data_IF_618514972351
#
_entry.id   IF_618514972351
#
_cell.length_a   1.000
_cell.length_b   1.000
_cell.length_c   1.000
_cell.angle_alpha   90.00
_cell.angle_beta   90.00
_cell.angle_gamma   90.00
#
_symmetry.space_group_name_H-M   'P 1'
#
loop_
_entity.id
_entity.type
_entity.pdbx_description
1 polymer ?
#
# COMPACT_ATOMS: atom_id res chain seq x y z
N UNK A 1 23.09 14.56 -3.04
CA UNK A 1 22.08 13.76 -3.25
C UNK A 1 20.95 14.62 -2.19
N UNK A 2 20.34 15.19 -3.31
CA UNK A 2 19.32 15.98 -2.60
C UNK A 2 17.74 14.80 -1.99
N UNK A 3 17.43 15.31 -0.88
CA UNK A 3 15.63 14.10 -0.71
C UNK A 3 14.84 14.49 -1.19
N UNK A 4 14.65 12.78 -1.50
CA UNK A 4 13.07 12.92 -2.81
C UNK A 4 13.66 12.39 -4.37
N UNK A 5 14.95 12.58 -4.44
CA UNK A 5 15.29 12.48 -5.74
C UNK A 5 14.85 11.21 -6.41
N UNK A 6 15.12 9.85 -5.43
CA UNK A 6 14.73 8.74 -5.63
C UNK A 6 13.47 8.77 -6.29
N UNK A 7 12.39 9.50 -5.78
CA UNK A 7 10.58 9.62 -6.01
C UNK A 7 10.79 10.02 -7.71
N UNK A 8 11.88 10.58 -7.88
CA UNK A 8 11.60 11.73 -9.15
C UNK A 8 12.17 11.05 -10.47
N UNK A 9 13.28 9.62 -9.91
CA UNK A 9 13.56 8.64 -10.58
C UNK A 9 12.60 7.67 -10.94
N UNK A 10 12.30 6.96 -10.35
CA UNK A 10 11.36 6.34 -9.94
C UNK A 10 9.69 6.71 -10.99
N UNK A 11 9.41 8.22 -11.06
CA UNK A 11 8.79 8.69 -11.32
C UNK A 11 8.70 8.53 -12.91
N UNK A 12 9.86 9.01 -13.74
CA UNK A 12 10.61 9.09 -14.48
C UNK A 12 10.56 7.49 -15.69
N UNK A 13 10.84 6.76 -14.68
CA UNK A 13 11.10 5.04 -15.12
C UNK A 13 9.50 4.68 -15.21
N UNK A 14 8.47 5.22 -14.59
CA UNK A 14 6.76 5.35 -14.90
C UNK A 14 6.41 5.43 -15.77
N UNK A 15 6.98 6.96 -16.26
CA UNK A 15 6.64 7.77 -17.66
C UNK A 15 7.07 7.49 -18.50
N UNK A 16 8.25 7.07 -18.37
CA UNK A 16 9.05 6.26 -20.20
C UNK A 16 8.36 4.71 -20.45
N UNK A 17 7.95 4.40 -19.32
CA UNK A 17 7.30 2.77 -19.76
C UNK A 17 6.68 2.85 -20.60
N UNK A 18 6.30 1.58 -21.70
CA UNK A 18 5.92 1.74 -22.91
C UNK A 18 4.53 0.71 -22.63
N UNK A 19 4.63 -0.44 -22.39
CA UNK A 19 3.74 -1.33 -21.60
C UNK A 19 2.80 -2.09 -20.27
N UNK A 20 4.29 -1.29 -19.55
CA UNK A 20 3.43 -2.47 -18.38
C UNK A 20 4.33 -1.21 -17.16
N UNK A 21 3.56 -1.44 -16.23
CA UNK A 21 4.51 -0.96 -14.49
C UNK A 21 4.23 -1.70 -13.64
N UNK A 22 4.86 -2.53 -12.80
CA UNK A 22 4.65 -3.52 -11.71
C UNK A 22 5.25 -2.64 -10.46
N UNK A 23 4.32 -2.45 -9.60
CA UNK A 23 4.90 -1.94 -8.67
C UNK A 23 4.38 -2.98 -6.88
N UNK A 24 5.38 -3.00 -6.07
CA UNK A 24 5.27 -3.78 -4.83
C UNK A 24 5.35 -2.55 -4.06
N UNK A 25 4.32 -1.97 -3.25
CA UNK A 25 4.83 -0.78 -1.97
C UNK A 25 4.11 -1.19 -0.93
N UNK A 26 5.03 -1.52 0.27
CA UNK A 26 4.44 -1.57 1.58
C UNK A 26 3.56 -0.50 1.72
N UNK A 27 4.53 0.79 2.04
CA UNK A 27 3.55 1.99 2.83
C UNK A 27 3.05 2.79 0.99
N UNK A 28 1.66 2.70 1.30
CA UNK A 28 0.62 3.55 0.05
C UNK A 28 -0.07 4.18 0.18
N UNK A 29 -0.28 5.46 1.29
CA UNK A 29 -1.03 6.02 1.82
C UNK A 29 -0.99 7.72 2.10
N UNK A 30 -1.95 8.23 2.43
CA UNK A 30 -1.75 9.80 2.79
C UNK A 30 -1.81 10.03 3.78
N UNK A 31 -1.98 9.08 4.76
CA UNK A 31 -2.33 9.11 6.32
C UNK A 31 -1.11 9.99 6.85
N UNK A 32 -1.11 10.96 7.52
CA UNK A 32 0.15 11.45 8.53
C UNK A 32 0.01 11.28 10.23
N UNK A 33 0.87 10.06 10.11
CA UNK A 33 1.29 9.59 11.82
C UNK A 33 1.29 11.16 12.53
N UNK A 34 0.34 10.58 14.00
CA UNK A 34 0.18 11.69 14.70
C UNK A 34 1.47 12.35 15.19
N UNK A 35 2.53 11.99 14.74
CA UNK A 35 4.30 12.46 15.47
C UNK A 35 4.29 13.34 14.56
N UNK A 36 3.82 13.95 12.83
CA UNK A 36 4.55 14.76 12.48
C UNK A 36 4.28 16.13 13.04
N UNK A 37 5.06 16.83 13.14
CA UNK A 37 5.37 18.22 14.02
C UNK A 37 5.36 19.13 12.60
N UNK A 38 5.56 18.25 11.34
CA UNK A 38 5.98 19.03 10.53
C UNK A 38 4.74 19.68 9.72
N UNK A 39 4.81 20.98 9.09
CA UNK A 39 3.27 21.52 8.31
C UNK A 39 3.09 20.95 7.24
N UNK A 40 1.41 20.50 7.46
CA UNK A 40 0.88 19.92 6.30
C UNK A 40 1.21 20.40 4.55
N UNK A 41 1.79 21.44 4.67
CA UNK A 41 2.21 22.04 3.28
C UNK A 41 3.21 21.60 3.23
N UNK A 42 4.44 21.09 3.94
CA UNK A 42 6.04 21.01 3.54
C UNK A 42 6.36 19.51 3.08
N UNK A 43 5.25 18.97 3.39
CA UNK A 43 5.62 17.33 2.69
C UNK A 43 4.92 17.03 1.24
N UNK A 44 5.78 16.50 0.73
CA UNK A 44 5.34 15.91 -1.34
C UNK A 44 4.51 15.12 -1.09
N UNK A 45 3.22 15.24 -1.88
CA UNK A 45 2.25 14.35 -1.93
C UNK A 45 2.55 13.16 -2.98
N UNK A 46 3.33 12.15 -2.03
CA UNK A 46 4.22 11.13 -3.16
C UNK A 46 2.80 10.52 -3.80
N UNK A 47 1.91 9.59 -2.45
CA UNK A 47 1.06 8.96 -3.07
C UNK A 47 -0.29 8.96 -4.11
N UNK A 48 -0.62 10.53 -3.56
CA UNK A 48 -1.36 11.43 -5.04
C UNK A 48 -1.07 11.38 -6.23
N UNK A 49 0.52 11.71 -6.29
CA UNK A 49 1.30 12.17 -7.59
C UNK A 49 1.59 10.57 -8.53
N UNK A 50 1.81 9.29 -7.45
CA UNK A 50 1.50 8.56 -8.18
C UNK A 50 0.63 7.64 -8.31
N UNK A 51 -0.59 7.91 -8.29
CA UNK A 51 -1.90 7.73 -8.06
C UNK A 51 -1.91 8.25 -9.56
N UNK A 52 -1.88 9.48 -9.53
CA UNK A 52 -2.17 10.13 -10.94
C UNK A 52 -1.18 9.69 -11.90
N UNK A 53 0.00 9.53 -11.83
CA UNK A 53 0.76 9.32 -13.18
C UNK A 53 0.32 7.82 -13.68
N UNK A 54 0.09 7.40 -12.57
CA UNK A 54 -0.29 5.58 -13.09
C UNK A 54 -2.11 5.50 -13.72
N UNK A 55 -2.86 6.54 -13.21
CA UNK A 55 -4.10 6.79 -13.90
C UNK A 55 -3.71 7.52 -15.49
N UNK A 56 -2.87 8.50 -15.58
CA UNK A 56 -2.86 9.17 -16.65
C UNK A 56 -1.97 8.14 -18.13
N UNK A 57 -1.46 7.18 -17.35
CA UNK A 57 -0.96 6.06 -18.46
C UNK A 57 -1.65 5.46 -18.66
N UNK A 58 -2.73 5.09 -17.81
CA UNK A 58 -4.01 4.01 -18.09
C UNK A 58 -4.92 4.72 -19.24
N UNK A 59 -5.19 5.90 -18.92
CA UNK A 59 -5.97 6.93 -19.86
C UNK A 59 -5.52 6.90 -21.24
N UNK A 60 -4.10 7.23 -21.21
CA UNK A 60 -3.41 7.10 -22.41
C UNK A 60 -3.36 5.96 -23.07
N UNK A 61 -3.36 5.00 -22.79
CA UNK A 61 -3.37 3.98 -23.49
C UNK A 61 -4.16 2.99 -22.71
N UNK A 62 -5.04 2.42 -23.09
CA UNK A 62 -5.74 1.22 -22.23
C UNK A 62 -5.23 -0.01 -22.59
N UNK A 63 -4.49 -0.11 -23.30
CA UNK A 63 -3.88 -1.44 -23.56
C UNK A 63 -2.18 -1.45 -22.46
N UNK A 64 -1.89 -0.43 -21.81
CA UNK A 64 -1.16 -0.30 -20.80
C UNK A 64 -1.21 -0.84 -19.67
N UNK A 65 -0.89 -1.74 -18.87
CA UNK A 65 -1.22 -2.56 -17.65
C UNK A 65 -0.15 -2.18 -16.63
N UNK A 66 -1.13 -2.32 -15.41
CA UNK A 66 -0.68 -1.71 -14.44
C UNK A 66 -0.68 -2.71 -13.64
N UNK A 67 0.44 -3.62 -13.21
CA UNK A 67 0.31 -4.53 -11.63
C UNK A 67 0.39 -3.86 -9.91
N UNK A 68 0.00 -3.19 -9.45
CA UNK A 68 0.06 -2.66 -8.15
C UNK A 68 -0.30 -3.87 -7.07
N UNK A 69 1.30 -4.29 -6.71
CA UNK A 69 1.05 -4.97 -5.37
C UNK A 69 0.95 -4.45 -3.81
N UNK A 70 0.11 -4.06 -2.77
CA UNK A 70 0.32 -3.35 -1.57
C UNK A 70 0.42 -4.58 -0.52
N UNK A 71 0.59 -3.56 1.10
CA UNK A 71 0.50 -4.82 1.77
C UNK A 71 -0.82 -4.33 2.65
N UNK A 72 -1.59 -4.94 3.10
CA UNK A 72 -3.55 -4.48 4.13
C UNK A 72 -3.17 -3.31 4.88
N UNK A 73 -1.81 -3.20 5.21
CA UNK A 73 -1.21 -2.04 6.16
C UNK A 73 -1.96 -0.60 5.97
N UNK A 74 -2.52 -0.63 4.09
CA UNK A 74 -2.87 0.76 3.51
C UNK A 74 -4.09 0.67 3.71
N UNK A 75 -4.75 -0.52 3.68
CA UNK A 75 -6.74 -0.40 4.28
C UNK A 75 -6.62 -0.59 5.66
N UNK A 76 -5.48 -0.33 6.71
CA UNK A 76 -5.81 -0.84 7.91
C UNK A 76 -6.76 -1.90 8.35
N UNK A 77 -6.05 -2.95 7.54
CA UNK A 77 -6.31 -4.61 7.35
C UNK A 77 -7.75 -5.16 7.16
N UNK A 78 -8.63 -3.84 6.42
CA UNK A 78 -10.08 -4.18 6.18
C UNK A 78 -10.97 -2.87 6.70
N UNK A 79 -10.22 -2.48 7.74
CA UNK A 79 -10.92 -1.15 8.80
C UNK A 79 -11.23 -0.31 8.09
N UNK A 80 -10.52 0.16 7.04
CA UNK A 80 -10.59 2.03 6.71
C UNK A 80 -10.13 1.78 5.36
N UNK A 81 -10.99 1.89 4.17
CA UNK A 81 -10.26 1.45 2.89
C UNK A 81 -9.73 2.43 2.21
N UNK A 82 -8.75 1.98 1.11
CA UNK A 82 -7.83 3.29 0.97
C UNK A 82 -8.08 3.98 -0.13
N UNK A 83 -8.21 5.70 -0.31
CA UNK A 83 -9.05 6.16 -0.86
C UNK A 83 -8.60 6.17 -2.39
N UNK A 84 -6.77 5.84 -2.64
CA UNK A 84 -6.06 5.67 -3.40
C UNK A 84 -6.01 4.42 -4.14
N UNK A 85 -6.45 3.55 -3.43
CA UNK A 85 -6.59 1.77 -4.18
C UNK A 85 -7.88 1.66 -4.58
N UNK A 86 -8.85 2.46 -4.00
CA UNK A 86 -10.27 2.78 -4.73
C UNK A 86 -10.25 3.32 -5.89
N UNK A 87 -9.30 4.16 -6.19
CA UNK A 87 -9.15 5.07 -7.27
C UNK A 87 -8.34 4.93 -8.50
N UNK A 88 -7.13 3.92 -8.05
CA UNK A 88 -6.40 2.70 -8.59
C UNK A 88 -7.48 2.03 -9.21
N UNK A 89 -7.98 1.04 -8.61
CA UNK A 89 -9.24 0.21 -8.98
C UNK A 89 -10.06 0.56 -10.21
N UNK A 90 -10.49 1.86 -9.54
CA UNK A 90 -11.71 2.20 -10.78
C UNK A 90 -11.22 3.09 -11.91
N UNK A 91 -9.95 3.31 -12.15
CA UNK A 91 -9.14 3.30 -13.20
C UNK A 91 -8.79 2.03 -14.29
N UNK A 92 -8.84 1.20 -13.42
CA UNK A 92 -8.52 -0.37 -14.62
C UNK A 92 -7.23 -0.39 -14.05
N UNK A 93 -6.28 -0.50 -12.59
CA UNK A 93 -5.16 -0.80 -12.25
C UNK A 93 -5.45 -2.12 -11.26
N UNK A 94 -4.41 -3.27 -11.86
CA UNK A 94 -4.67 -4.68 -10.95
C UNK A 94 -4.31 -4.00 -9.73
N UNK A 95 -4.87 -3.86 -8.15
CA UNK A 95 -4.59 -3.91 -7.38
C UNK A 95 -4.70 -5.12 -6.52
N UNK A 96 -3.74 -5.73 -6.16
CA UNK A 96 -3.55 -6.98 -5.27
C UNK A 96 -2.98 -6.46 -3.67
N UNK A 97 -3.55 -6.52 -2.94
CA UNK A 97 -3.61 -7.04 -1.26
C UNK A 97 -2.61 -8.60 -1.06
N UNK A 98 -1.53 -8.38 -0.59
CA UNK A 98 -0.73 -9.27 -0.15
C UNK A 98 -1.94 -10.26 1.15
N UNK A 99 -2.10 -11.79 0.75
CA UNK A 99 -2.51 -12.31 1.86
C UNK A 99 -1.37 -12.57 2.82
N UNK A 100 -1.34 -11.95 4.09
CA UNK A 100 -0.15 -12.25 4.90
C UNK A 100 -0.42 -13.66 5.17
N UNK A 101 -1.42 -14.03 5.74
CA UNK A 101 -1.99 -15.55 5.88
C UNK A 101 -0.55 -16.58 5.30
N UNK A 102 -0.35 -16.55 4.35
CA UNK A 102 0.89 -16.89 3.56
C UNK A 102 2.15 -17.12 3.18
N UNK A 103 2.30 -15.84 4.55
CA UNK A 103 3.94 -15.18 4.34
C UNK A 103 4.29 -16.07 5.48
N UNK A 104 5.64 -16.36 5.75
CA UNK A 104 6.04 -17.08 6.83
C UNK A 104 5.84 -16.54 8.01
N UNK A 105 5.49 -17.12 8.67
CA UNK A 105 5.61 -16.85 10.44
C UNK A 105 7.00 -16.13 11.02
N UNK A 106 7.05 -14.82 11.61
CA UNK A 106 8.67 -14.44 12.24
C UNK A 106 8.72 -15.32 13.38
N UNK A 107 7.72 -16.05 14.04
CA UNK A 107 7.69 -16.39 15.54
C UNK A 107 6.54 -17.76 15.01
N UNK A 108 6.90 -18.80 14.33
CA UNK A 108 6.38 -19.81 14.05
C UNK A 108 5.15 -20.65 15.62
N UNK A 109 6.20 -20.86 16.81
CA UNK A 109 4.95 -20.92 18.09
C UNK A 109 4.53 -20.36 18.51
N UNK A 110 4.88 -18.62 18.51
CA UNK A 110 3.90 -17.71 18.76
C UNK A 110 2.42 -17.46 18.05
N UNK A 111 2.98 -17.25 16.56
CA UNK A 111 1.62 -17.14 15.72
C UNK A 111 1.19 -18.68 15.48
N UNK A 112 1.05 -19.16 16.31
CA UNK A 112 0.58 -21.19 16.01
C UNK A 112 -0.08 -20.61 17.41
N UNK A 113 -0.37 -20.50 18.10
CA UNK A 113 -0.75 -20.06 19.85
C UNK A 113 -2.10 -19.37 19.38
N UNK A 114 -1.13 -17.80 19.01
CA UNK A 114 -2.27 -17.05 18.38
C UNK A 114 -3.37 -17.14 17.45
N UNK A 115 -2.87 -18.05 16.45
CA UNK A 115 -4.07 -18.77 15.40
C UNK A 115 -5.31 -19.35 16.36
N UNK A 116 -4.56 -20.41 16.93
CA UNK A 116 -5.85 -21.37 17.89
C UNK A 116 -6.43 -20.27 18.82
N UNK A 117 -5.69 -19.24 19.49
CA UNK A 117 -6.39 -18.31 20.34
C UNK A 117 -7.34 -17.46 20.01
N UNK A 118 -7.10 -16.34 19.26
CA UNK A 118 -7.33 -15.02 18.41
C UNK A 118 -7.87 -15.13 17.00
N UNK A 119 -6.85 -16.31 15.96
CA UNK A 119 -6.60 -15.90 14.54
C UNK A 119 -8.15 -15.78 13.93
N UNK A 120 -8.98 -16.98 14.45
CA UNK A 120 -9.94 -17.19 14.05
C UNK A 120 -11.36 -16.35 14.11
N UNK A 121 -11.03 -15.26 15.28
CA UNK A 121 -12.44 -14.24 15.12
C UNK A 121 -11.54 -12.68 14.73
N UNK A 122 -10.48 -12.73 14.30
CA UNK A 122 -9.59 -11.56 14.43
C UNK A 122 -9.51 -10.87 12.85
N UNK A 123 -11.03 -10.79 12.39
CA UNK A 123 -11.53 -10.39 11.13
C UNK A 123 -11.30 -8.61 11.30
N UNK A 124 -10.65 -7.66 10.05
CA UNK A 124 -10.59 -6.80 9.77
C UNK A 124 -12.05 -6.17 9.86
N UNK A 125 -12.23 -4.85 9.73
CA UNK A 125 -13.20 -4.01 9.19
C UNK A 125 -13.41 -2.86 9.87
N UNK A 126 -14.78 -1.95 9.78
CA UNK A 126 -14.74 -0.69 10.84
C UNK A 126 -15.08 -1.14 11.86
N UNK A 127 -15.37 -0.10 12.94
CA UNK A 127 -15.72 -0.70 14.31
C UNK A 127 -15.55 0.61 15.38
N UNK A 128 -15.85 0.39 17.03
CA UNK A 128 -15.83 1.59 17.51
C UNK A 128 -14.11 1.73 18.18
N UNK A 129 -13.16 0.69 18.13
CA UNK A 129 -12.23 1.09 18.55
C UNK A 129 -10.88 1.91 17.79
N UNK A 130 -10.39 2.73 18.54
CA UNK A 130 -9.68 3.84 17.93
C UNK A 130 -8.70 3.19 16.80
N UNK A 131 -8.49 3.86 15.77
CA UNK A 131 -7.38 3.47 14.60
C UNK A 131 -6.36 3.41 14.99
N UNK A 132 -5.39 2.34 15.33
CA UNK A 132 -3.87 2.56 15.45
C UNK A 132 -2.91 3.37 14.46
N UNK A 133 -3.06 3.91 13.70
CA UNK A 133 -1.94 4.44 13.02
C UNK A 133 -3.16 5.91 12.65
N UNK A 134 -3.97 6.49 12.76
CA UNK A 134 -4.76 7.73 12.59
C UNK A 134 -5.79 7.95 13.96
N UNK A 135 -5.79 8.81 15.02
CA UNK A 135 -6.58 8.59 15.81
C UNK A 135 -8.02 9.78 15.56
N UNK A 136 -7.33 10.44 14.03
CA UNK A 136 -8.59 11.23 13.59
C UNK A 136 -9.54 10.62 12.65
N UNK A 137 -9.33 9.40 12.07
CA UNK A 137 -9.91 8.48 11.50
C UNK A 137 -10.83 7.54 12.08
N UNK A 138 -11.47 7.26 11.33
CA UNK A 138 -12.91 6.33 11.53
C UNK A 138 -12.31 5.27 12.68
N UNK A 139 -12.99 4.46 13.48
CA UNK A 139 -13.08 3.21 14.27
C UNK A 139 -12.70 2.24 13.77
N UNK A 140 -12.11 1.28 14.20
CA UNK A 140 -11.62 -0.22 13.40
C UNK A 140 -12.41 -1.26 14.23
N UNK A 141 -12.55 -2.00 13.80
CA UNK A 141 -13.10 -3.47 14.64
C UNK A 141 -11.48 -3.66 15.71
N UNK A 142 -11.77 -4.67 16.58
CA UNK A 142 -10.81 -5.30 17.46
C UNK A 142 -10.12 -6.38 16.93
N UNK A 143 -10.77 -7.03 15.72
CA UNK A 143 -9.66 -7.55 14.98
C UNK A 143 -8.57 -7.48 14.69
N UNK A 144 -8.93 -5.83 13.94
CA UNK A 144 -7.63 -5.07 13.61
C UNK A 144 -6.53 -5.09 14.50
N UNK A 145 -6.76 -4.81 15.75
CA UNK A 145 -6.37 -5.19 17.12
C UNK A 145 -5.32 -5.82 17.05
N UNK A 146 -5.98 -7.32 16.86
CA UNK A 146 -5.54 -8.84 17.28
C UNK A 146 -4.79 -9.03 16.01
N UNK A 147 -4.48 -8.33 14.94
CA UNK A 147 -4.03 -8.90 13.32
C UNK A 147 -2.75 -7.99 13.93
N UNK A 148 -2.70 -7.02 14.61
CA UNK A 148 -1.23 -6.21 15.29
C UNK A 148 -0.44 -6.77 16.23
N UNK A 149 -1.36 -7.79 16.65
CA UNK A 149 -0.65 -8.18 17.49
C UNK A 149 0.23 -9.24 16.68
N UNK A 150 -0.11 -10.52 15.75
CA UNK A 150 0.53 -11.02 15.09
C UNK A 150 1.35 -10.75 13.97
N UNK A 151 1.99 -9.26 14.18
CA UNK A 151 2.29 -8.56 12.48
C UNK A 151 3.11 -9.18 11.93
N UNK A 152 2.25 -9.19 10.70
CA UNK A 152 3.72 -9.40 9.22
C UNK A 152 2.96 -8.70 8.57
N UNK A 153 3.71 -8.33 7.32
CA UNK A 153 4.24 -7.25 6.60
C UNK A 153 4.87 -8.13 5.20
N UNK A 154 4.36 -7.55 3.71
CA UNK A 154 5.01 -7.24 2.92
C UNK A 154 5.82 -6.18 2.68
N UNK A 155 7.38 -6.16 3.19
CA UNK A 155 8.16 -5.06 2.98
C UNK A 155 8.75 -5.05 2.49
N UNK A 156 8.17 -5.65 0.84
CA UNK A 156 8.82 -4.83 -0.16
C UNK A 156 9.07 -3.33 -0.66
N UNK A 157 9.64 -3.01 -1.80
CA UNK A 157 9.41 -1.52 -2.70
C UNK A 157 10.57 -2.35 -3.83
N UNK A 158 9.11 -2.11 -4.82
CA UNK A 158 9.84 -2.85 -5.99
C UNK A 158 9.05 -1.98 -7.44
N UNK A 159 10.26 -1.61 -8.00
CA UNK A 159 9.53 -0.75 -9.52
C UNK A 159 10.33 -1.86 -10.69
N UNK A 160 9.01 -2.62 -11.28
CA UNK A 160 9.13 -2.85 -12.36
C UNK A 160 8.68 -2.45 -13.74
N UNK A 161 9.41 -1.71 -14.57
CA UNK A 161 8.80 -1.38 -15.77
C UNK A 161 9.32 -1.41 -17.18
N UNK A 162 8.90 -2.02 -18.02
CA UNK A 162 9.47 -2.14 -19.64
C UNK A 162 10.21 -0.40 -19.92
N UNK A 163 11.52 -0.17 -20.23
CA UNK A 163 11.93 1.14 -21.01
C UNK A 163 11.34 1.00 -22.67
N UNK A 164 12.04 2.04 -23.20
CA UNK A 164 11.95 2.45 -24.85
C UNK A 164 12.43 1.85 -25.19
N UNK A 165 13.27 1.46 -24.81
CA UNK A 165 14.59 0.71 -25.18
C UNK A 165 14.09 -1.29 -25.22
N UNK A 166 12.85 -1.26 -24.85
CA UNK A 166 12.39 -2.42 -24.58
C UNK A 166 13.43 -3.40 -22.89
N UNK A 167 14.24 -2.70 -22.70
CA UNK A 167 14.80 -3.50 -21.45
C UNK A 167 13.85 -3.01 -20.38
N UNK A 168 14.16 -3.84 -19.24
CA UNK A 168 13.66 -4.04 -17.92
C UNK A 168 14.28 -3.04 -16.96
N UNK A 169 13.87 -2.23 -16.13
CA UNK A 169 13.97 -1.48 -15.23
C UNK A 169 13.86 -1.52 -13.87
#
# INVERSE_FOLDING_TARGET
IVDQQIFDAAFRIIADAQRFVVLDMFLFNTQRGARTSAPATSLRPLAEELTRLLIDKRRADPQFRVLFITDPINDVYGGEPSPELKTLRAAGVDVVVTDLDRLRDSNPAYSALWRLAIGWWADGGPGDWPNPFDAGAPGVSLGVWARLANFKANHRKLLIADGPDGVLH
#
